data_IF_065333636627
#
_entry.id   IF_065333636627
#
_cell.length_a   1.000
_cell.length_b   1.000
_cell.length_c   1.000
_cell.angle_alpha   90.00
_cell.angle_beta   90.00
_cell.angle_gamma   90.00
#
_symmetry.space_group_name_H-M   'P 1'
#
loop_
_entity.id
_entity.type
_entity.pdbx_description
1 polymer ?
#
# COMPACT_ATOMS: atom_id res chain seq x y z
N UNK A 1 3.35 11.06 2.24
CA UNK A 1 4.47 11.63 1.17
C UNK A 1 4.29 10.03 0.07
N UNK A 2 3.51 9.64 -1.14
CA UNK A 2 3.69 8.72 -1.81
C UNK A 2 5.17 8.64 -2.39
N UNK A 3 6.04 7.40 -2.30
CA UNK A 3 7.06 6.96 -3.07
C UNK A 3 7.33 5.52 -3.44
N UNK A 4 7.40 5.35 -4.91
CA UNK A 4 7.72 4.48 -5.92
C UNK A 4 8.91 4.25 -6.58
N UNK A 5 9.87 4.35 -5.62
CA UNK A 5 11.06 3.85 -6.14
C UNK A 5 11.71 2.84 -5.91
N UNK A 6 11.99 2.33 -6.42
CA UNK A 6 12.30 0.52 -6.31
C UNK A 6 12.92 -0.37 -5.60
N UNK A 7 14.24 0.69 -4.74
CA UNK A 7 14.90 0.64 -4.37
C UNK A 7 14.35 0.99 -2.56
N UNK A 8 13.14 1.72 -2.60
CA UNK A 8 12.92 2.59 -1.21
C UNK A 8 11.67 1.18 -0.91
N UNK A 9 10.77 1.16 -2.32
CA UNK A 9 9.17 -0.02 -1.66
C UNK A 9 10.43 -1.23 -1.32
N UNK A 10 11.11 -1.48 -1.69
CA UNK A 10 11.81 -3.06 -1.74
C UNK A 10 13.08 -2.69 -0.18
N UNK A 11 13.13 -2.17 0.36
CA UNK A 11 13.91 -1.83 1.38
C UNK A 11 12.83 -1.59 2.65
N UNK A 12 11.69 -0.79 2.59
CA UNK A 12 10.60 -0.91 3.08
C UNK A 12 10.22 -2.15 3.48
N UNK A 13 9.55 -3.12 2.15
CA UNK A 13 8.95 -4.63 2.23
C UNK A 13 9.88 -5.56 2.88
N UNK A 14 10.97 -5.44 2.95
CA UNK A 14 12.25 -6.09 4.22
C UNK A 14 12.06 -6.33 5.38
N UNK A 15 12.15 -4.57 5.51
CA UNK A 15 11.66 -4.10 7.06
C UNK A 15 10.22 -4.85 7.76
N UNK A 16 9.09 -4.90 6.79
CA UNK A 16 7.26 -5.38 7.28
C UNK A 16 7.96 -6.78 7.61
N UNK A 17 8.42 -7.44 6.51
CA UNK A 17 8.57 -8.60 6.23
C UNK A 17 7.40 -9.22 5.25
N UNK A 18 8.74 -10.44 4.41
CA UNK A 18 7.00 -10.83 3.57
C UNK A 18 6.23 -12.01 3.80
N UNK A 19 6.47 -13.06 4.89
CA UNK A 19 5.36 -13.68 5.23
C UNK A 19 4.03 -12.73 6.31
N UNK A 20 4.56 -11.73 6.54
CA UNK A 20 3.42 -10.45 7.30
C UNK A 20 2.30 -10.11 6.89
N UNK A 21 0.79 -10.90 7.25
CA UNK A 21 0.18 -9.95 6.11
C UNK A 21 -0.26 -9.02 7.18
N UNK A 22 -0.99 -7.98 5.66
CA UNK A 22 -1.42 -6.96 6.32
C UNK A 22 -2.04 -6.65 7.31
N UNK A 23 -2.06 -5.51 8.21
CA UNK A 23 -3.04 -5.28 9.12
C UNK A 23 -4.52 -5.16 8.69
N UNK A 24 -4.59 -4.65 7.44
CA UNK A 24 -6.20 -4.31 6.75
C UNK A 24 -5.74 -4.00 5.43
N UNK A 25 -6.18 -4.30 4.16
CA UNK A 25 -6.22 -4.52 3.02
C UNK A 25 -7.56 -3.56 2.01
N UNK A 26 -7.11 -3.20 0.93
CA UNK A 26 -8.50 -2.66 0.05
C UNK A 26 -8.01 -2.69 -1.16
N UNK A 27 -8.46 -3.31 -2.13
CA UNK A 27 -8.44 -4.21 -3.32
C UNK A 27 -9.70 -4.40 -4.37
N UNK A 28 -9.14 -3.89 -5.41
CA UNK A 28 -10.13 -3.91 -6.69
C UNK A 28 -9.71 -5.05 -7.75
N UNK A 29 -10.28 -5.88 -8.06
CA UNK A 29 -9.92 -6.76 -9.60
C UNK A 29 -11.27 -7.32 -10.18
N UNK A 30 -11.76 -6.00 -10.99
CA UNK A 30 -12.60 -6.37 -12.15
C UNK A 30 -12.09 -6.92 -13.10
N UNK A 31 -13.62 -7.46 -13.82
CA UNK A 31 -13.24 -8.07 -15.34
C UNK A 31 -12.52 -7.16 -16.65
N UNK A 32 -12.82 -5.80 -15.92
CA UNK A 32 -12.33 -4.92 -17.67
C UNK A 32 -10.97 -4.37 -16.98
N UNK A 33 -10.03 -5.78 -16.31
CA UNK A 33 -8.57 -4.99 -16.42
C UNK A 33 -8.12 -3.90 -15.39
N UNK A 34 -9.13 -3.79 -14.09
CA UNK A 34 -9.12 -2.77 -13.28
C UNK A 34 -8.19 -3.41 -12.05
N UNK A 35 -6.57 -3.44 -11.80
CA UNK A 35 -6.27 -3.99 -10.68
C UNK A 35 -5.84 -2.88 -9.77
N UNK A 36 -5.81 -2.93 -8.41
CA UNK A 36 -5.29 -1.99 -7.52
C UNK A 36 -5.16 -2.37 -6.14
N UNK A 37 -4.47 -2.59 -5.63
CA UNK A 37 -4.47 -3.13 -3.97
C UNK A 37 -3.60 -2.34 -3.21
N UNK A 38 -4.41 -1.80 -1.83
CA UNK A 38 -3.45 -1.64 -1.54
C UNK A 38 -3.47 -2.00 0.59
N UNK A 39 -2.43 -2.50 0.56
CA UNK A 39 -1.83 -3.24 2.35
C UNK A 39 -1.47 -2.36 3.14
N UNK A 40 -2.37 -2.45 4.36
CA UNK A 40 -1.32 -1.43 5.29
C UNK A 40 -0.87 -2.41 6.44
N UNK A 41 0.49 -1.86 6.90
CA UNK A 41 1.33 -2.59 7.62
C UNK A 41 1.35 -1.45 8.93
N UNK A 42 1.91 -2.21 9.87
CA UNK A 42 2.58 -1.07 11.39
C UNK A 42 4.63 -1.43 10.87
N UNK A 43 5.14 -0.48 10.80
CA UNK A 43 6.84 -0.32 10.60
C UNK A 43 7.10 0.41 12.07
N UNK A 44 7.37 -0.21 12.89
CA UNK A 44 7.50 0.12 14.71
C UNK A 44 6.43 1.00 14.95
N UNK A 45 6.48 2.65 14.64
CA UNK A 45 5.30 3.35 15.39
C UNK A 45 4.61 4.16 14.40
N UNK A 46 4.72 3.69 13.09
CA UNK A 46 4.42 4.41 11.92
C UNK A 46 3.44 3.23 11.36
N UNK A 47 2.28 3.72 10.43
CA UNK A 47 1.41 3.06 9.47
C UNK A 47 2.25 3.16 7.96
N UNK A 48 2.61 2.40 7.48
CA UNK A 48 2.88 1.94 6.15
C UNK A 48 1.59 1.23 5.29
N UNK A 49 1.13 2.05 4.08
CA UNK A 49 0.67 1.44 3.25
C UNK A 49 1.56 1.02 1.72
N UNK A 50 1.54 -0.26 1.97
CA UNK A 50 1.82 -0.84 0.14
C UNK A 50 0.98 -0.91 -0.54
N UNK A 51 0.93 0.11 -2.14
CA UNK A 51 -0.20 0.33 -2.84
C UNK A 51 0.56 -0.43 -4.52
N UNK A 52 0.04 -0.88 -4.90
CA UNK A 52 0.23 -2.00 -6.18
C UNK A 52 -0.75 -1.63 -7.45
N UNK A 53 -0.73 -1.19 -8.24
CA UNK A 53 -1.44 -1.76 -9.23
C UNK A 53 -0.71 -2.42 -10.53
N UNK A 54 -1.01 -2.39 -11.73
CA UNK A 54 -0.71 -3.45 -12.87
C UNK A 54 0.77 -2.83 -13.32
N UNK A 55 1.14 -1.42 -13.57
CA UNK A 55 2.28 -0.72 -13.67
C UNK A 55 3.42 -0.37 -12.80
N UNK A 56 2.99 -0.25 -11.29
CA UNK A 56 4.18 -0.22 -10.50
C UNK A 56 3.78 -0.38 -8.43
N UNK A 57 4.84 -0.27 -8.10
CA UNK A 57 4.19 -0.59 -6.96
C UNK A 57 4.73 0.44 -5.97
N UNK A 58 4.13 1.69 -4.74
CA UNK A 58 4.49 2.25 -4.25
C UNK A 58 4.14 2.31 -2.89
N UNK A 59 4.35 3.17 -2.06
CA UNK A 59 4.45 3.11 -0.42
C UNK A 59 4.06 4.33 -0.47
N UNK A 60 3.29 4.71 1.04
CA UNK A 60 3.37 5.88 1.45
C UNK A 60 3.05 5.88 3.07
N UNK A 61 3.83 6.73 3.83
CA UNK A 61 3.60 6.37 5.18
C UNK A 61 2.33 7.30 6.27
N UNK A 62 1.71 7.25 7.21
CA UNK A 62 0.72 7.14 7.47
C UNK A 62 1.05 7.52 9.34
N UNK A 63 0.84 8.58 9.98
CA UNK A 63 0.90 8.70 11.22
C UNK A 63 0.00 7.85 12.59
N UNK A 64 -1.20 7.88 11.33
CA UNK A 64 -2.48 6.92 12.18
C UNK A 64 -2.99 6.30 11.34
N UNK A 65 -3.40 4.78 12.08
CA UNK A 65 -4.24 3.71 10.98
C UNK A 65 -5.60 4.25 10.10
N UNK A 66 -6.54 5.65 10.51
CA UNK A 66 -7.38 5.88 9.74
C UNK A 66 -6.51 6.83 8.73
N UNK A 67 -5.42 7.62 8.59
CA UNK A 67 -5.06 8.09 7.53
C UNK A 67 -4.43 7.09 6.43
N UNK A 68 -4.02 6.00 7.14
CA UNK A 68 -3.78 4.68 6.52
C UNK A 68 -4.65 3.93 5.24
N UNK A 69 -5.92 4.24 6.21
CA UNK A 69 -7.13 3.68 5.24
C UNK A 69 -7.79 4.92 4.31
N UNK A 70 -7.57 5.83 4.58
CA UNK A 70 -8.19 7.07 3.51
C UNK A 70 -6.69 7.11 2.57
N UNK A 71 -5.66 6.76 2.39
CA UNK A 71 -4.64 6.14 1.07
C UNK A 71 -5.06 5.48 0.62
N UNK A 72 -5.12 4.38 1.43
CA UNK A 72 -5.50 3.05 0.70
C UNK A 72 -6.88 3.29 -0.46
N UNK A 73 -7.57 3.63 0.53
CA UNK A 73 -9.27 3.70 0.04
C UNK A 73 -8.71 4.84 -1.19
N UNK A 74 -8.57 5.87 -1.55
CA UNK A 74 -8.12 7.04 -2.11
C UNK A 74 -6.99 6.41 -3.96
N UNK A 75 -5.94 5.64 -3.25
CA UNK A 75 -5.27 5.00 -4.13
C UNK A 75 -6.62 4.15 -5.08
N UNK A 76 -7.16 3.10 -4.60
CA UNK A 76 -8.11 2.09 -5.30
C UNK A 76 -9.03 2.62 -6.20
N UNK A 77 -9.25 4.14 -5.52
CA UNK A 77 -10.61 4.74 -6.20
C UNK A 77 -9.94 5.50 -7.67
N UNK A 78 -8.44 6.11 -6.95
CA UNK A 78 -7.95 6.52 -8.44
C UNK A 78 -7.87 5.69 -9.12
N UNK A 79 -7.54 4.62 -9.62
CA UNK A 79 -7.59 3.35 -10.79
C UNK A 79 -8.49 2.97 -10.87
N UNK A 80 -9.61 2.95 -10.40
CA UNK A 80 -10.86 2.22 -10.58
C UNK A 80 -12.17 3.19 -11.58
#
# INVERSE_FOLDING_TARGET
MVRCELEYVNAVRSKIGFDVPPIEEEGTMDEENCFAYAGIYLLGDIYVVYMKDEERVCIEEASTIDEAREVAKRFVKSIC
#
